data_IF_212513597203
#
_entry.id   IF_212513597203
#
_cell.length_a   1.000
_cell.length_b   1.000
_cell.length_c   1.000
_cell.angle_alpha   90.00
_cell.angle_beta   90.00
_cell.angle_gamma   90.00
#
_symmetry.space_group_name_H-M   'P 1'
#
loop_
_entity.id
_entity.type
_entity.pdbx_description
1 polymer ?
#
# COMPACT_ATOMS: atom_id res chain seq x y z
N UNK A 1 -29.56 -6.47 -16.32
CA UNK A 1 -29.00 -5.35 -15.00
C UNK A 1 -29.92 -5.90 -13.72
N UNK A 2 -29.04 -6.48 -13.19
CA UNK A 2 -29.63 -7.24 -11.79
C UNK A 2 -30.70 -6.24 -10.51
N UNK A 3 -31.42 -6.45 -10.15
CA UNK A 3 -31.93 -5.43 -9.01
C UNK A 3 -30.49 -4.92 -7.98
N UNK A 4 -29.88 -5.47 -7.47
CA UNK A 4 -28.56 -4.96 -6.74
C UNK A 4 -27.91 -4.02 -7.29
N UNK A 5 -27.58 -4.23 -8.68
CA UNK A 5 -26.71 -3.76 -9.39
C UNK A 5 -27.37 -2.16 -9.67
N UNK A 6 -28.78 -2.14 -10.13
CA UNK A 6 -29.13 -0.82 -9.66
C UNK A 6 -29.74 0.04 -8.75
N UNK A 7 -29.86 -0.88 -7.64
CA UNK A 7 -29.53 -0.28 -6.05
C UNK A 7 -27.72 -0.21 -6.28
N UNK A 8 -27.35 -0.27 -6.02
CA UNK A 8 -25.97 0.06 -5.52
C UNK A 8 -25.22 0.97 -6.69
N UNK A 9 -25.65 1.61 -7.86
CA UNK A 9 -25.23 2.68 -8.73
C UNK A 9 -26.38 4.12 -8.31
N UNK A 10 -27.66 3.73 -7.99
CA UNK A 10 -28.54 4.90 -7.32
C UNK A 10 -27.90 5.16 -6.06
N UNK A 11 -27.23 4.35 -5.16
CA UNK A 11 -26.49 4.41 -3.80
C UNK A 11 -25.04 5.58 -3.75
N UNK A 12 -24.34 4.96 -4.99
CA UNK A 12 -23.02 5.23 -5.36
C UNK A 12 -23.43 6.65 -5.83
N UNK A 13 -24.33 6.99 -6.97
CA UNK A 13 -24.90 8.54 -7.06
C UNK A 13 -25.01 9.43 -5.90
N UNK A 14 -26.32 8.54 -4.69
CA UNK A 14 -26.19 9.28 -3.81
C UNK A 14 -25.26 10.06 -2.67
N UNK A 15 -24.09 8.82 -2.24
CA UNK A 15 -22.81 9.34 -2.00
C UNK A 15 -21.85 9.78 -2.38
N UNK A 16 -22.05 10.42 -3.48
CA UNK A 16 -21.48 11.38 -4.40
C UNK A 16 -19.82 10.72 -4.64
N UNK A 17 -20.28 9.40 -4.80
CA UNK A 17 -18.34 8.66 -5.49
C UNK A 17 -18.03 8.91 -6.80
N UNK A 18 -18.86 9.64 -7.40
CA UNK A 18 -18.43 10.04 -8.63
C UNK A 18 -17.16 11.36 -8.72
N UNK A 19 -17.51 12.10 -7.65
CA UNK A 19 -17.04 13.29 -7.20
C UNK A 19 -15.47 13.06 -6.71
N UNK A 20 -15.88 11.52 -6.06
CA UNK A 20 -14.27 11.15 -5.13
C UNK A 20 -13.43 10.51 -6.34
N UNK A 21 -13.85 10.43 -8.26
CA UNK A 21 -13.17 9.71 -8.38
C UNK A 21 -12.50 8.21 -8.52
N UNK A 22 -12.87 7.53 -7.22
CA UNK A 22 -12.84 6.11 -7.01
C UNK A 22 -13.78 5.75 -7.99
N UNK A 23 -13.07 4.47 -8.84
CA UNK A 23 -14.08 3.04 -9.41
C UNK A 23 -14.54 2.57 -8.84
N UNK A 24 -16.04 2.57 -8.26
CA UNK A 24 -16.46 1.64 -7.05
C UNK A 24 -17.21 0.80 -7.72
N UNK A 25 -17.30 1.05 -9.68
CA UNK A 25 -18.39 -0.12 -9.95
C UNK A 25 -17.42 -1.35 -10.87
N UNK A 26 -16.24 -1.18 -10.18
CA UNK A 26 -15.22 -2.15 -11.11
C UNK A 26 -15.14 -3.25 -9.81
N UNK A 27 -15.83 -2.71 -8.55
CA UNK A 27 -16.04 -3.76 -7.68
C UNK A 27 -17.36 -4.84 -7.79
N UNK A 28 -17.25 -6.56 -7.62
CA UNK A 28 -18.24 -7.54 -7.40
C UNK A 28 -19.34 -6.54 -6.95
N UNK A 29 -20.65 -7.14 -7.16
CA UNK A 29 -21.76 -6.55 -6.87
C UNK A 29 -22.31 -6.45 -4.86
N UNK A 30 -21.69 -7.89 -4.80
CA UNK A 30 -21.66 -7.59 -2.93
C UNK A 30 -20.61 -7.15 -2.57
N UNK A 31 -19.16 -7.00 -2.78
CA UNK A 31 -18.54 -6.05 -2.50
C UNK A 31 -19.18 -4.63 -2.64
N UNK A 32 -19.75 -3.88 -3.65
CA UNK A 32 -20.47 -2.75 -3.71
C UNK A 32 -21.09 -2.17 -2.84
N UNK A 33 -22.28 -3.29 -2.62
CA UNK A 33 -23.18 -3.47 -1.45
C UNK A 33 -22.51 -2.79 0.00
N UNK A 34 -21.76 -4.10 0.39
CA UNK A 34 -20.99 -3.89 1.52
C UNK A 34 -20.01 -2.75 1.92
N UNK A 35 -19.30 -1.99 1.01
CA UNK A 35 -18.81 -0.58 1.21
C UNK A 35 -19.94 0.26 1.35
N UNK A 36 -20.62 0.12 0.51
CA UNK A 36 -21.92 0.83 0.72
C UNK A 36 -22.41 1.38 1.66
N UNK A 37 -22.62 0.19 2.52
CA UNK A 37 -23.05 0.13 3.59
C UNK A 37 -22.00 0.54 4.61
N UNK A 38 -20.86 0.18 5.38
CA UNK A 38 -19.92 0.66 5.88
C UNK A 38 -20.05 2.21 5.64
N UNK A 39 -19.68 2.73 4.47
CA UNK A 39 -20.09 4.42 4.34
C UNK A 39 -21.07 4.45 4.94
N UNK A 40 -22.18 4.25 5.46
CA UNK A 40 -23.63 4.66 5.44
C UNK A 40 -23.57 4.43 6.95
N UNK A 41 -23.24 3.47 7.88
CA UNK A 41 -23.44 3.04 9.44
C UNK A 41 -22.48 3.52 9.82
N UNK A 42 -21.12 3.21 9.18
CA UNK A 42 -20.03 3.20 10.09
C UNK A 42 -19.03 4.45 9.84
N UNK A 43 -19.60 5.37 8.81
CA UNK A 43 -18.93 6.54 8.36
C UNK A 43 -17.51 6.31 7.32
N UNK A 44 -17.12 5.00 7.15
CA UNK A 44 -16.02 5.02 6.12
C UNK A 44 -16.07 5.83 5.15
N UNK A 45 -14.88 6.45 4.82
CA UNK A 45 -14.44 6.30 3.70
C UNK A 45 -14.40 5.61 2.59
N UNK A 46 -15.07 5.95 1.27
CA UNK A 46 -15.34 4.35 0.52
C UNK A 46 -13.92 4.21 0.30
N UNK A 47 -12.66 5.76 0.06
CA UNK A 47 -11.72 5.66 -0.69
C UNK A 47 -10.47 4.64 -0.24
N UNK A 48 -10.66 4.79 1.70
CA UNK A 48 -9.87 4.20 2.48
C UNK A 48 -10.24 3.03 2.13
N UNK A 49 -11.40 2.54 2.36
CA UNK A 49 -11.95 0.83 2.80
C UNK A 49 -11.76 0.04 0.98
N UNK A 50 -12.20 0.59 0.01
CA UNK A 50 -11.57 0.25 -1.10
C UNK A 50 -10.15 -0.39 -1.06
N UNK A 51 -9.24 0.93 -0.53
CA UNK A 51 -8.02 0.40 -0.80
C UNK A 51 -7.04 -0.60 0.18
N UNK A 52 -7.92 -0.76 1.27
CA UNK A 52 -7.60 -1.69 2.63
C UNK A 52 -8.08 -2.82 2.15
N UNK A 53 -9.53 -3.21 1.38
CA UNK A 53 -10.07 -4.16 1.18
C UNK A 53 -8.91 -5.06 0.26
N UNK A 54 -8.10 -4.34 -0.83
CA UNK A 54 -7.81 -4.79 -1.91
C UNK A 54 -6.15 -5.02 -1.26
N UNK A 55 -5.33 -4.37 -0.14
CA UNK A 55 -4.02 -4.51 0.42
C UNK A 55 -4.55 -5.76 1.31
N UNK A 56 -5.89 -5.98 1.83
CA UNK A 56 -6.17 -7.34 2.44
C UNK A 56 -6.02 -8.40 2.13
N UNK A 57 -6.72 -8.51 0.64
CA UNK A 57 -6.97 -9.20 -0.03
C UNK A 57 -5.18 -9.77 -0.63
N UNK A 58 -4.46 -8.94 -1.02
CA UNK A 58 -3.24 -9.38 -1.21
C UNK A 58 -2.60 -10.49 -0.62
N UNK A 59 -2.83 -9.56 0.73
CA UNK A 59 -2.00 -10.35 1.86
C UNK A 59 -2.80 -11.85 2.15
N UNK A 60 -4.12 -12.10 2.29
CA UNK A 60 -4.36 -13.24 2.12
C UNK A 60 -4.36 -14.32 1.35
N UNK A 61 -4.55 -13.85 -0.03
CA UNK A 61 -4.11 -14.63 -1.21
C UNK A 61 -2.08 -14.76 -1.07
N UNK A 62 -1.24 -13.64 -0.48
CA UNK A 62 0.28 -14.25 -0.62
C UNK A 62 0.58 -14.95 -1.72
N UNK A 63 1.57 -15.68 -1.47
CA UNK A 63 1.63 -16.81 -2.56
C UNK A 63 1.29 -18.11 -3.23
N UNK A 64 -0.23 -18.31 -2.73
CA UNK A 64 -0.91 -19.00 -3.07
C UNK A 64 -1.03 -18.91 -4.65
N UNK A 65 -1.30 -17.96 -5.32
CA UNK A 65 -1.44 -17.22 -6.10
C UNK A 65 -0.96 -16.36 -7.20
N UNK A 66 -0.20 -16.55 -8.30
CA UNK A 66 0.55 -15.86 -9.10
C UNK A 66 0.19 -15.24 -10.38
N UNK A 67 0.35 -14.07 -11.28
CA UNK A 67 0.05 -13.81 -12.35
C UNK A 67 1.52 -13.71 -13.57
N UNK A 68 0.99 -14.50 -14.57
CA UNK A 68 2.26 -14.46 -15.90
C UNK A 68 1.85 -13.47 -17.10
N UNK A 69 2.44 -11.93 -16.51
CA UNK A 69 2.92 -11.23 -17.47
C UNK A 69 3.27 -11.15 -19.02
N UNK A 70 4.54 -11.74 -18.90
CA UNK A 70 4.94 -11.94 -20.20
C UNK A 70 6.10 -12.95 -19.95
N UNK A 71 5.90 -14.57 -20.92
CA UNK A 71 6.53 -15.38 -21.01
C UNK A 71 7.03 -16.21 -19.53
N UNK A 72 8.45 -15.70 -18.97
CA UNK A 72 9.02 -16.30 -17.46
C UNK A 72 8.31 -15.07 -16.80
N UNK A 73 7.84 -14.17 -17.27
CA UNK A 73 7.63 -12.86 -15.98
C UNK A 73 6.46 -13.30 -15.39
N UNK A 74 6.67 -14.15 -14.32
CA UNK A 74 5.65 -14.85 -13.15
C UNK A 74 6.07 -13.49 -11.80
N UNK A 75 4.58 -13.19 -11.25
CA UNK A 75 4.88 -12.28 -10.30
C UNK A 75 3.24 -12.85 -9.37
N UNK A 76 3.69 -12.20 -7.81
CA UNK A 76 2.86 -12.92 -6.95
C UNK A 76 2.18 -11.35 -6.21
N UNK A 77 1.04 -11.51 -5.64
CA UNK A 77 0.09 -10.14 -5.18
C UNK A 77 0.62 -9.01 -4.66
N UNK A 78 2.07 -8.67 -4.86
CA UNK A 78 2.95 -8.05 -3.54
C UNK A 78 2.43 -6.50 -3.94
N UNK A 79 1.65 -5.66 -3.20
CA UNK A 79 1.17 -4.58 -2.74
C UNK A 79 2.04 -3.58 -1.84
N UNK A 80 2.74 -2.76 -2.10
CA UNK A 80 2.93 -1.36 -0.69
C UNK A 80 1.66 -0.10 -0.88
N UNK A 81 1.41 0.19 0.26
CA UNK A 81 -0.07 1.04 0.35
C UNK A 81 0.20 2.24 1.10
N UNK A 82 0.09 2.85 0.71
CA UNK A 82 -0.19 4.25 1.91
C UNK A 82 -1.63 4.76 1.58
N UNK A 83 -2.16 4.69 2.90
CA UNK A 83 -3.76 5.66 3.17
C UNK A 83 -3.10 7.07 3.36
N UNK A 84 -2.97 8.49 2.53
CA UNK A 84 -2.70 9.66 3.14
C UNK A 84 -4.55 10.31 3.14
N UNK A 85 -4.34 11.23 4.74
CA UNK A 85 -5.41 11.80 4.82
C UNK A 85 -5.38 12.36 6.07
N UNK A 86 -6.25 13.58 6.45
CA UNK A 86 -5.82 14.59 7.52
C UNK A 86 -6.54 13.80 9.00
N UNK A 87 -5.49 14.58 10.06
CA UNK A 87 -5.87 13.84 11.52
C UNK A 87 -7.50 13.80 11.31
N UNK A 88 -7.84 12.90 11.70
CA UNK A 88 -9.41 12.48 12.41
C UNK A 88 -10.43 12.15 10.73
N UNK A 89 -9.68 12.01 9.81
CA UNK A 89 -10.60 11.55 8.64
C UNK A 89 -11.23 10.02 8.90
N UNK A 90 -10.66 8.99 9.71
CA UNK A 90 -11.14 7.51 9.57
C UNK A 90 -10.33 6.78 8.71
N UNK A 91 -9.31 7.01 8.68
CA UNK A 91 -7.93 6.39 8.16
C UNK A 91 -8.31 4.60 8.55
N UNK A 92 -8.01 4.71 9.98
CA UNK A 92 -7.81 3.21 10.97
C UNK A 92 -8.97 2.31 10.42
N UNK A 93 -10.03 2.78 10.91
CA UNK A 93 -11.24 1.98 10.97
C UNK A 93 -11.48 1.02 9.64
N UNK A 94 -11.37 1.49 8.72
CA UNK A 94 -11.18 0.92 7.44
C UNK A 94 -10.58 -0.29 7.22
N UNK A 95 -8.80 0.41 7.82
CA UNK A 95 -8.13 -0.56 7.73
C UNK A 95 -8.38 -1.76 8.58
N UNK A 96 -8.50 -1.46 9.61
CA UNK A 96 -8.89 -2.34 10.62
C UNK A 96 -9.95 -3.51 10.27
N UNK A 97 -11.28 -2.84 9.97
CA UNK A 97 -11.87 -3.85 9.17
C UNK A 97 -11.39 -4.53 8.16
N UNK A 98 -10.75 -4.64 7.74
CA UNK A 98 -10.07 -5.36 5.85
C UNK A 98 -9.12 -6.19 6.63
N UNK A 99 -8.29 -5.76 7.46
CA UNK A 99 -7.87 -6.67 8.17
C UNK A 99 -8.18 -7.95 9.10
N UNK A 100 -9.10 -7.73 9.64
CA UNK A 100 -9.96 -8.33 10.84
C UNK A 100 -9.86 -9.87 10.95
N UNK A 101 -10.11 -10.21 9.64
CA UNK A 101 -10.74 -12.05 9.64
C UNK A 101 -8.84 -12.19 9.55
N UNK A 102 -8.22 -11.76 9.06
CA UNK A 102 -6.37 -12.37 9.58
C UNK A 102 -5.83 -12.13 10.67
N UNK A 103 -6.78 -10.95 11.49
CA UNK A 103 -6.21 -10.65 12.76
C UNK A 103 -6.53 -12.06 13.60
N UNK A 104 -7.89 -12.09 13.30
CA UNK A 104 -8.74 -13.32 14.37
C UNK A 104 -8.08 -14.59 13.64
N UNK A 105 -7.57 -15.22 12.51
CA UNK A 105 -6.25 -15.98 12.23
C UNK A 105 -5.32 -15.93 13.25
N UNK A 106 -4.76 -14.99 12.78
CA UNK A 106 -3.21 -14.79 13.97
C UNK A 106 -3.49 -15.22 15.61
N UNK A 107 -4.80 -15.14 15.83
CA UNK A 107 -5.16 -14.89 17.43
C UNK A 107 -5.08 -16.47 17.53
N UNK A 108 -6.06 -16.92 16.34
CA UNK A 108 -6.21 -18.28 16.51
C UNK A 108 -4.72 -19.24 16.46
N UNK A 109 -3.87 -18.53 15.73
CA UNK A 109 -2.43 -19.42 15.75
C UNK A 109 -2.12 -19.08 17.09
N UNK A 110 -1.89 -17.81 17.46
CA UNK A 110 -1.29 -17.50 18.56
C UNK A 110 -1.78 -18.23 19.71
N UNK A 111 -2.74 -18.74 20.08
CA UNK A 111 -3.67 -19.40 21.04
C UNK A 111 -2.83 -20.85 21.58
N UNK A 112 -2.93 -21.17 19.54
CA UNK A 112 -2.34 -23.04 19.49
C UNK A 112 -0.90 -22.63 19.97
N UNK A 113 -0.25 -22.07 19.28
CA UNK A 113 1.10 -21.36 19.72
C UNK A 113 1.57 -22.11 21.40
N UNK A 114 1.06 -20.91 22.00
CA UNK A 114 0.87 -21.09 23.20
C UNK A 114 0.88 -22.32 24.20
N UNK A 115 -0.19 -23.03 23.52
CA UNK A 115 -0.65 -24.15 24.31
C UNK A 115 0.50 -25.36 23.46
N UNK A 116 0.61 -25.71 22.63
CA UNK A 116 2.19 -26.38 22.17
C UNK A 116 3.64 -25.83 22.82
N UNK A 117 3.39 -24.69 22.75
CA UNK A 117 4.91 -24.13 24.20
C UNK A 117 4.70 -24.46 25.09
N UNK A 118 3.81 -24.64 25.96
CA UNK A 118 3.76 -24.51 27.39
C UNK A 118 3.84 -26.21 27.12
N UNK A 119 2.96 -27.40 26.50
CA UNK A 119 3.75 -28.43 26.21
C UNK A 119 5.00 -29.14 26.45
N UNK A 120 5.66 -28.24 25.17
CA UNK A 120 6.75 -28.76 24.61
C UNK A 120 7.83 -28.37 26.14
N UNK A 121 7.83 -27.29 26.76
CA UNK A 121 8.51 -26.93 28.09
C UNK A 121 8.06 -27.63 29.35
N UNK A 122 6.70 -28.40 29.48
CA UNK A 122 6.33 -29.55 30.25
C UNK A 122 7.55 -30.26 30.01
N UNK A 123 6.92 -30.94 28.81
CA UNK A 123 8.49 -32.16 28.22
C UNK A 123 10.15 -32.17 28.30
N UNK A 124 10.71 -30.68 28.00
CA UNK A 124 11.46 -30.77 28.80
C UNK A 124 11.97 -30.91 30.00
N UNK A 125 11.11 -29.82 31.13
CA UNK A 125 11.54 -30.22 32.41
C UNK A 125 11.15 -31.66 32.93
N UNK A 126 10.25 -32.53 32.74
CA UNK A 126 10.20 -33.60 32.39
C UNK A 126 10.93 -35.06 32.88
N UNK A 127 12.20 -34.11 31.64
CA UNK A 127 13.32 -34.67 31.03
C UNK A 127 14.44 -34.53 31.76
N UNK A 128 14.57 -33.48 32.40
CA UNK A 128 15.37 -32.82 33.47
C UNK A 128 15.70 -33.96 34.73
N UNK A 129 17.10 -34.41 34.52
CA UNK A 129 17.48 -35.32 35.49
C UNK A 129 17.43 -37.04 35.29
N UNK A 130 16.52 -37.03 33.75
CA UNK A 130 16.71 -38.40 33.76
C UNK A 130 17.84 -38.81 32.73
N UNK A 131 17.93 -40.51 32.61
CA UNK A 131 18.45 -40.85 31.91
C UNK A 131 17.88 -40.45 30.50
N UNK A 132 18.98 -40.83 28.87
CA UNK A 132 18.50 -40.13 27.59
C UNK A 132 17.66 -41.65 27.40
N UNK A 133 17.59 -42.41 27.60
CA UNK A 133 17.22 -44.01 27.66
C UNK A 133 15.29 -43.82 28.27
N UNK A 134 15.30 -42.75 29.26
CA UNK A 134 14.11 -42.61 29.65
C UNK A 134 13.07 -41.35 29.48
N UNK A 135 13.52 -40.58 28.37
CA UNK A 135 13.21 -38.97 28.12
C UNK A 135 12.18 -39.67 27.08
N UNK A 136 11.17 -38.68 27.28
CA UNK A 136 9.87 -38.65 27.01
C UNK A 136 10.04 -37.70 25.50
N UNK A 137 9.58 -38.36 24.40
CA UNK A 137 9.73 -37.66 23.05
C UNK A 137 9.62 -36.22 23.06
N UNK A 138 10.48 -35.29 22.92
CA UNK A 138 9.95 -34.14 22.53
C UNK A 138 9.14 -33.91 21.42
N UNK A 139 8.12 -32.82 21.45
CA UNK A 139 7.43 -32.27 20.02
C UNK A 139 8.37 -31.72 19.25
N UNK A 140 8.27 -31.57 17.95
CA UNK A 140 8.81 -30.19 17.66
C UNK A 140 8.94 -28.81 18.00
N UNK A 141 9.88 -28.07 18.25
CA UNK A 141 10.00 -27.08 18.47
C UNK A 141 8.82 -25.96 18.05
N UNK A 142 7.94 -25.67 18.98
CA UNK A 142 7.03 -24.73 18.28
C UNK A 142 7.13 -23.57 17.98
N UNK A 143 6.58 -22.89 16.48
CA UNK A 143 7.20 -21.50 16.07
C UNK A 143 6.04 -21.03 16.04
N UNK A 144 5.61 -19.65 15.84
CA UNK A 144 4.92 -18.97 16.06
C UNK A 144 4.26 -18.40 14.32
N UNK A 145 3.75 -18.83 13.26
CA UNK A 145 3.39 -18.50 12.21
C UNK A 145 2.65 -17.42 12.60
N UNK A 146 3.12 -15.47 12.19
CA UNK A 146 2.35 -14.90 12.33
C UNK A 146 2.38 -13.94 11.00
N UNK A 147 0.56 -14.27 10.27
CA UNK A 147 0.61 -12.93 8.89
C UNK A 147 0.81 -12.08 8.84
N UNK A 148 0.49 -11.21 10.43
CA UNK A 148 0.33 -9.77 10.05
C UNK A 148 1.26 -9.49 11.31
N UNK A 149 2.02 -8.09 11.11
CA UNK A 149 3.50 -7.52 11.58
C UNK A 149 3.09 -6.23 11.37
N UNK A 150 2.76 -5.43 13.28
CA UNK A 150 3.38 -4.03 13.20
C UNK A 150 4.13 -3.40 13.44
N UNK A 151 4.81 -3.93 15.04
CA UNK A 151 6.20 -4.03 15.44
C UNK A 151 7.25 -4.66 15.42
N UNK A 152 8.13 -4.51 14.40
CA UNK A 152 9.69 -5.58 13.75
C UNK A 152 10.63 -5.19 14.33
N UNK A 153 11.74 -6.03 13.98
CA UNK A 153 13.23 -5.75 13.75
C UNK A 153 13.30 -6.35 12.04
N UNK A 154 14.38 -5.33 11.14
CA UNK A 154 14.27 -6.40 9.66
C UNK A 154 14.62 -7.61 10.06
N UNK A 155 15.20 -8.02 10.82
CA UNK A 155 15.69 -9.38 11.17
C UNK A 155 14.83 -10.51 11.63
N UNK A 156 13.64 -9.69 12.24
CA UNK A 156 12.08 -10.86 12.72
C UNK A 156 11.54 -10.75 11.68
N UNK A 157 10.91 -9.89 10.75
CA UNK A 157 10.35 -9.39 9.77
C UNK A 157 10.68 -10.95 8.83
N UNK A 158 12.40 -11.04 8.15
CA UNK A 158 12.83 -11.88 7.40
C UNK A 158 12.55 -13.16 7.89
N UNK A 159 12.92 -13.56 9.62
CA UNK A 159 12.45 -14.63 10.35
C UNK A 159 11.05 -15.19 9.75
N UNK A 160 10.20 -14.69 10.41
CA UNK A 160 8.95 -14.96 10.16
C UNK A 160 8.37 -14.71 9.05
N UNK A 161 8.99 -14.38 7.63
CA UNK A 161 8.67 -14.32 6.86
C UNK A 161 9.30 -15.58 5.79
N UNK A 162 10.59 -16.34 6.37
CA UNK A 162 11.11 -17.66 6.27
C UNK A 162 9.75 -18.40 6.93
N UNK A 163 9.81 -18.71 7.83
CA UNK A 163 8.79 -19.27 8.56
C UNK A 163 7.27 -19.38 8.06
N UNK A 164 6.87 -18.39 7.45
CA UNK A 164 5.86 -17.93 6.67
C UNK A 164 5.76 -17.95 4.84
N UNK A 165 5.94 -19.33 4.16
CA UNK A 165 5.64 -19.24 2.89
C UNK A 165 4.71 -18.59 2.31
N UNK A 166 3.59 -18.34 2.92
CA UNK A 166 2.42 -17.82 1.92
C UNK A 166 2.45 -16.15 2.29
N UNK A 167 3.66 -15.53 2.95
CA UNK A 167 3.74 -14.04 2.87
C UNK A 167 3.69 -13.28 4.22
N UNK A 168 3.94 -12.33 4.63
CA UNK A 168 3.72 -11.64 5.53
C UNK A 168 3.36 -10.87 5.36
N UNK A 169 2.22 -9.78 6.12
CA UNK A 169 2.05 -8.52 5.96
C UNK A 169 2.22 -7.57 6.86
N UNK A 170 2.42 -6.22 6.81
CA UNK A 170 3.18 -5.11 7.97
C UNK A 170 1.97 -4.27 7.66
N UNK A 171 1.08 -4.38 8.70
CA UNK A 171 0.33 -3.00 9.21
C UNK A 171 0.24 -2.43 10.04
N UNK A 172 0.57 -1.14 9.35
CA UNK A 172 0.68 -0.06 10.75
C UNK A 172 -0.12 1.30 10.55
N UNK A 173 -0.39 1.16 11.48
CA UNK A 173 -0.98 2.96 11.83
C UNK A 173 -0.36 3.78 12.16
N UNK A 174 -0.13 5.06 11.46
CA UNK A 174 1.65 5.66 11.55
C UNK A 174 2.46 4.97 10.86
N UNK A 175 2.51 5.12 9.25
CA UNK A 175 3.43 4.17 8.65
C UNK A 175 4.96 5.15 8.96
N UNK A 176 4.59 6.60 8.96
CA UNK A 176 5.93 6.95 9.66
C UNK A 176 7.26 6.07 10.11
N UNK A 177 6.45 5.33 11.69
CA UNK A 177 7.40 4.60 12.50
C UNK A 177 8.23 3.40 11.50
N UNK A 178 7.33 3.12 10.72
CA UNK A 178 7.96 1.88 9.63
C UNK A 178 9.24 2.41 8.65
N UNK A 179 8.63 3.69 8.37
CA UNK A 179 10.05 4.43 7.49
C UNK A 179 11.27 4.86 8.23
N UNK A 180 11.24 5.56 9.59
CA UNK A 180 12.04 5.73 10.49
C UNK A 180 12.95 5.14 10.89
N UNK A 181 12.10 3.72 11.23
CA UNK A 181 12.88 2.08 11.70
C UNK A 181 13.43 1.88 9.85
N UNK A 182 13.23 1.82 8.86
CA UNK A 182 13.87 1.50 7.40
C UNK A 182 14.69 2.46 7.68
N UNK A 183 14.56 3.85 7.56
CA UNK A 183 15.59 4.92 7.53
C UNK A 183 17.31 4.78 8.66
N UNK A 184 16.72 3.92 9.70
CA UNK A 184 17.98 4.12 10.93
C UNK A 184 18.68 3.12 10.87
N UNK A 185 17.92 2.12 9.94
CA UNK A 185 18.92 1.17 9.52
C UNK A 185 19.50 1.59 8.22
N UNK A 186 19.92 2.87 8.26
CA UNK A 186 20.43 3.05 6.78
C UNK A 186 21.97 2.80 6.23
N UNK A 187 21.97 1.08 6.44
CA UNK A 187 22.89 0.73 5.20
C UNK A 187 21.49 0.36 4.73
N UNK A 188 21.99 0.83 2.91
CA UNK A 188 21.04 0.37 1.92
C UNK A 188 20.57 -0.99 1.69
N UNK A 189 21.00 -1.95 2.52
CA UNK A 189 20.97 -3.31 2.14
C UNK A 189 19.26 -3.62 2.78
N UNK A 190 18.83 -3.10 4.03
CA UNK A 190 17.19 -3.17 4.41
C UNK A 190 16.51 -2.82 3.25
N UNK A 191 16.19 -1.60 2.04
CA UNK A 191 15.79 -1.05 1.26
C UNK A 191 16.28 -1.48 0.59
N UNK A 192 16.80 -2.20 -0.11
CA UNK A 192 17.09 -3.02 -1.39
C UNK A 192 16.24 -4.23 -0.81
N UNK A 193 16.74 -4.70 -0.15
CA UNK A 193 15.97 -6.21 0.26
C UNK A 193 14.29 -6.28 0.50
N UNK A 194 13.77 -4.87 0.48
CA UNK A 194 12.36 -4.60 0.61
C UNK A 194 11.84 -4.07 -1.15
N UNK A 195 12.58 -3.51 -2.22
CA UNK A 195 12.82 -3.42 -3.40
C UNK A 195 13.01 -4.90 -4.34
N UNK A 196 13.86 -5.62 -3.89
CA UNK A 196 14.13 -7.45 -4.34
C UNK A 196 12.71 -8.21 -3.96
N UNK A 197 11.72 -7.60 -2.66
CA UNK A 197 10.85 -8.51 -2.35
C UNK A 197 9.80 -7.90 -2.83
N UNK A 198 9.96 -6.87 -2.94
CA UNK A 198 8.65 -6.02 -4.05
C UNK A 198 8.76 -6.84 -5.36
N UNK A 199 9.71 -7.04 -6.33
CA UNK A 199 10.00 -7.46 -7.59
C UNK A 199 9.69 -9.03 -7.56
N UNK A 200 9.53 -9.76 -6.48
CA UNK A 200 9.48 -11.20 -6.19
C UNK A 200 10.70 -11.67 -6.24
N UNK A 201 12.15 -11.00 -6.04
CA UNK A 201 13.45 -11.75 -6.18
C UNK A 201 14.02 -11.89 -4.69
N UNK A 202 14.31 -13.65 -4.90
CA UNK A 202 14.84 -14.37 -4.10
C UNK A 202 15.65 -13.53 -2.81
N UNK A 203 15.37 -13.29 -1.36
CA UNK A 203 15.88 -12.25 -0.32
C UNK A 203 16.81 -13.13 0.69
N UNK A 204 18.49 -13.29 0.35
CA UNK A 204 19.36 -14.14 1.37
C UNK A 204 19.81 -12.41 2.45
N UNK A 205 19.65 -13.53 3.25
CA UNK A 205 19.88 -12.96 4.98
C UNK A 205 21.39 -13.76 5.59
N UNK A 206 22.52 -12.92 5.28
CA UNK A 206 23.62 -13.81 5.66
C UNK A 206 24.20 -13.11 7.01
N UNK A 207 24.13 -13.67 8.42
CA UNK A 207 24.46 -12.43 9.17
C UNK A 207 25.33 -13.66 10.49
N UNK A 208 26.15 -12.85 11.16
CA UNK A 208 27.29 -14.08 11.55
C UNK A 208 26.60 -14.54 12.67
N UNK A 209 25.65 -14.14 13.48
CA UNK A 209 25.34 -14.62 14.33
C UNK A 209 23.94 -16.12 13.86
N UNK A 210 23.57 -16.00 12.89
CA UNK A 210 22.78 -17.02 12.85
C UNK A 210 23.61 -18.06 12.29
N UNK A 211 23.06 -18.98 12.77
CA UNK A 211 23.68 -20.36 12.83
C UNK A 211 23.33 -21.28 11.09
N UNK A 212 21.86 -21.15 10.62
CA UNK A 212 22.28 -21.18 9.23
C UNK A 212 21.57 -19.74 8.64
N UNK A 213 22.40 -19.42 7.37
CA UNK A 213 21.87 -18.31 6.22
C UNK A 213 20.22 -18.29 6.12
N UNK A 214 19.56 -17.08 6.05
CA UNK A 214 17.94 -17.21 5.81
C UNK A 214 18.09 -17.39 4.37
N UNK A 215 17.47 -18.19 3.62
CA UNK A 215 16.86 -17.90 1.97
C UNK A 215 15.71 -17.40 1.63
N UNK A 216 14.92 -16.57 1.44
CA UNK A 216 13.80 -16.07 0.89
C UNK A 216 13.34 -16.78 -0.33
N UNK A 217 13.30 -17.72 -1.04
CA UNK A 217 13.10 -18.03 -2.66
C UNK A 217 11.98 -16.93 -2.92
N UNK A 218 10.42 -16.88 -2.91
CA UNK A 218 9.42 -16.69 -3.14
C UNK A 218 9.07 -15.27 -2.13
N UNK A 219 9.75 -13.93 -2.36
CA UNK A 219 9.55 -13.03 -1.16
C UNK A 219 8.04 -12.22 -1.76
N UNK A 220 6.86 -12.83 -0.14
CA UNK A 220 5.50 -11.90 -0.59
C UNK A 220 6.08 -11.14 0.75
N UNK A 221 6.17 -10.37 0.96
CA UNK A 221 5.95 -8.77 2.07
C UNK A 221 4.60 -8.03 1.82
N UNK A 222 3.66 -7.75 2.45
CA UNK A 222 2.66 -6.71 1.74
C UNK A 222 3.26 -5.41 2.55
N UNK A 223 2.66 -4.55 2.50
CA UNK A 223 3.00 -3.09 3.75
C UNK A 223 1.82 -2.34 3.13
N UNK A 224 0.83 -2.11 4.21
CA UNK A 224 -0.19 -0.79 4.21
C UNK A 224 0.27 -0.42 5.68
N UNK A 225 -0.49 0.88 5.36
CA UNK A 225 -0.30 1.91 6.35
C UNK A 225 -1.05 3.24 5.96
N UNK A 226 -1.34 4.16 7.24
CA UNK A 226 -1.49 5.47 7.34
C UNK A 226 -0.70 6.33 7.20
N UNK A 227 -0.52 7.47 6.59
CA UNK A 227 0.05 8.67 6.94
C UNK A 227 -1.24 9.70 7.03
N UNK A 228 -0.60 11.14 7.85
CA UNK A 228 -1.08 12.31 7.80
C UNK A 228 -0.45 13.00 6.73
N UNK A 229 -1.53 14.06 6.34
CA UNK A 229 -1.01 14.94 5.59
C UNK A 229 0.25 15.45 5.50
N UNK A 230 0.11 16.50 6.85
CA UNK A 230 0.87 17.28 7.77
C UNK A 230 2.45 16.75 7.83
N UNK A 231 2.79 15.17 7.47
CA UNK A 231 3.97 14.65 7.61
C UNK A 231 4.15 14.08 6.41
N UNK A 232 3.95 14.34 5.27
CA UNK A 232 3.74 13.51 3.88
C UNK A 232 4.96 13.81 3.43
N UNK A 233 5.34 14.90 3.59
CA UNK A 233 6.84 15.80 3.05
C UNK A 233 8.05 15.08 3.75
N UNK A 234 8.08 14.38 4.90
CA UNK A 234 9.00 13.30 5.79
C UNK A 234 9.84 12.38 4.88
N UNK A 235 8.45 12.06 3.75
CA UNK A 235 9.00 10.62 3.01
C UNK A 235 9.80 11.15 2.03
N UNK A 236 9.97 12.53 1.43
CA UNK A 236 10.59 12.51 0.26
C UNK A 236 11.78 13.64 0.72
N UNK A 237 12.07 13.62 2.25
CA UNK A 237 13.16 14.19 2.99
C UNK A 237 14.23 13.29 3.03
N UNK A 238 13.68 12.18 3.29
CA UNK A 238 14.39 10.41 3.68
C UNK A 238 15.03 10.33 2.07
N UNK A 239 14.58 10.63 0.94
CA UNK A 239 15.13 10.08 0.23
C UNK A 239 14.56 8.98 -0.54
N UNK A 240 13.24 8.68 0.03
CA UNK A 240 12.28 7.01 -0.97
C UNK A 240 12.12 8.17 -2.50
N UNK A 241 11.76 8.41 -2.71
CA UNK A 241 11.67 9.22 -4.18
C UNK A 241 13.17 8.56 -4.82
N UNK A 242 13.95 9.30 -4.25
CA UNK A 242 15.45 9.28 -5.31
C UNK A 242 15.51 7.94 -5.07
N UNK A 243 15.45 6.99 -4.62
CA UNK A 243 15.80 5.67 -4.54
C UNK A 243 14.85 4.79 -5.15
N UNK A 244 13.75 5.06 -5.50
CA UNK A 244 12.61 4.67 -6.10
C UNK A 244 11.80 3.68 -5.28
N UNK A 245 11.66 3.64 -3.98
CA UNK A 245 10.84 3.01 -2.64
C UNK A 245 9.74 3.21 -2.45
N UNK A 246 9.52 4.84 -2.46
CA UNK A 246 8.16 5.54 -3.13
C UNK A 246 7.42 4.79 -4.06
N UNK A 247 8.35 5.15 -4.98
CA UNK A 247 7.35 4.99 -6.84
C UNK A 247 6.70 3.48 -6.81
N UNK A 248 7.09 2.47 -5.94
CA UNK A 248 6.03 1.40 -5.57
C UNK A 248 4.96 1.06 -4.82
N UNK A 249 5.03 2.22 -4.01
CA UNK A 249 3.45 2.38 -3.83
C UNK A 249 2.65 2.70 -3.98
N UNK A 250 1.07 1.94 -3.60
CA UNK A 250 -0.34 2.25 -4.58
C UNK A 250 -0.52 3.71 -3.05
N UNK A 251 -1.39 4.58 -3.72
CA UNK A 251 -1.30 6.03 -2.55
C UNK A 251 -2.76 6.50 -2.69
N UNK A 252 -3.62 6.20 -1.79
CA UNK A 252 -4.76 6.98 -1.86
C UNK A 252 -4.72 8.43 -1.09
N UNK A 253 -5.26 9.38 -1.44
CA UNK A 253 -5.27 10.51 -1.22
C UNK A 253 -6.45 11.03 -1.74
N UNK A 254 -7.34 11.18 -1.12
CA UNK A 254 -8.96 11.44 -1.64
C UNK A 254 -8.94 12.97 -1.98
N UNK A 255 -9.75 13.44 -2.56
CA UNK A 255 -9.99 14.62 -3.37
C UNK A 255 -10.27 15.72 -2.40
N UNK A 256 -11.23 15.07 -1.32
CA UNK A 256 -12.00 15.78 -0.20
C UNK A 256 -11.71 15.53 0.83
N UNK A 257 -10.52 16.61 1.32
CA UNK A 257 -9.96 16.48 2.73
C UNK A 257 -10.58 16.75 3.91
N UNK A 258 -12.20 17.31 3.79
CA UNK A 258 -13.03 17.21 5.05
C UNK A 258 -13.47 15.90 5.74
N UNK A 259 -13.98 16.07 6.96
CA UNK A 259 -14.47 14.70 7.81
C UNK A 259 -15.76 15.09 7.32
N UNK A 260 -16.20 13.59 7.11
CA UNK A 260 -17.98 13.90 7.10
C UNK A 260 -18.99 13.89 8.69
N UNK A 261 -19.95 15.17 8.32
CA UNK A 261 -20.50 14.56 10.13
C UNK A 261 -20.82 13.45 9.65
N UNK A 262 -21.13 13.25 11.52
CA UNK A 262 -21.95 11.84 11.82
C UNK A 262 -23.09 12.23 11.41
N UNK A 263 -23.68 10.70 10.57
CA UNK A 263 -25.29 10.94 10.35
C UNK A 263 -25.32 10.06 11.35
N UNK A 264 -26.57 10.05 12.24
CA UNK A 264 -27.48 9.02 12.98
C UNK A 264 -28.28 8.08 11.77
N UNK A 265 -28.00 7.14 11.69
CA UNK A 265 -29.01 6.26 11.28
C UNK A 265 -29.85 5.48 12.46
N UNK A 266 -30.93 5.07 11.64
CA UNK A 266 -31.95 4.46 12.75
C UNK A 266 -31.38 3.08 13.18
N UNK A 267 -32.02 2.65 14.44
CA UNK A 267 -31.92 1.20 14.82
C UNK A 267 -32.25 0.22 13.69
N UNK A 268 -31.19 -0.27 13.09
CA UNK A 268 -31.02 -1.48 12.34
C UNK A 268 -31.55 -2.75 12.86
N UNK A 269 -31.74 -4.07 12.11
CA UNK A 269 -31.40 -5.23 12.86
C UNK A 269 -29.86 -5.61 12.55
N UNK A 270 -29.68 -6.49 14.06
CA UNK A 270 -28.55 -6.68 13.85
C UNK A 270 -27.61 -7.25 12.82
N UNK A 271 -28.46 -8.04 12.16
CA UNK A 271 -28.06 -8.48 10.62
C UNK A 271 -27.79 -7.62 9.82
N UNK A 272 -28.01 -6.64 9.98
CA UNK A 272 -28.06 -5.57 8.38
C UNK A 272 -26.54 -5.07 8.90
N UNK A 273 -26.00 -4.62 10.48
CA UNK A 273 -24.83 -4.25 10.63
C UNK A 273 -23.66 -5.33 10.64
N UNK A 274 -23.75 -6.35 10.78
CA UNK A 274 -22.90 -7.60 10.67
C UNK A 274 -22.90 -7.82 9.18
N UNK A 275 -23.83 -7.90 8.36
CA UNK A 275 -23.47 -8.27 7.49
C UNK A 275 -22.33 -7.84 6.20
N UNK A 276 -21.79 -6.85 6.28
CA UNK A 276 -20.31 -6.19 6.26
C UNK A 276 -19.63 -6.97 6.53
N UNK A 277 -19.33 -7.65 7.05
CA UNK A 277 -18.24 -8.29 8.70
C UNK A 277 -18.08 -9.38 7.65
N UNK A 278 -19.53 -10.38 8.02
CA UNK A 278 -19.87 -11.55 7.23
C UNK A 278 -19.01 -11.78 6.10
N UNK A 279 -19.65 -10.88 4.84
CA UNK A 279 -19.88 -10.90 3.79
C UNK A 279 -17.85 -10.89 3.80
N UNK A 280 -17.30 -9.78 4.46
CA UNK A 280 -15.85 -10.21 4.05
C UNK A 280 -15.04 -10.62 4.32
N UNK A 281 -15.72 -11.39 5.73
CA UNK A 281 -15.25 -12.97 6.22
C UNK A 281 -14.92 -13.93 5.46
N UNK A 282 -16.38 -14.15 5.03
CA UNK A 282 -15.94 -15.39 3.47
C UNK A 282 -15.54 -15.19 2.59
N UNK A 283 -15.04 -13.73 2.33
CA UNK A 283 -14.84 -13.25 0.66
C UNK A 283 -12.93 -13.93 1.35
N UNK A 284 -11.94 -13.31 2.80
CA UNK A 284 -11.06 -13.89 3.08
C UNK A 284 -10.65 -15.53 3.56
N UNK A 285 -11.65 -15.91 4.17
CA UNK A 285 -11.60 -17.64 4.16
C UNK A 285 -11.81 -18.16 2.76
N UNK A 286 -12.21 -17.88 1.60
CA UNK A 286 -11.89 -18.37 0.27
C UNK A 286 -10.66 -18.46 -0.18
N UNK A 287 -10.10 -16.87 0.32
CA UNK A 287 -8.79 -16.70 -0.30
C UNK A 287 -7.80 -17.44 0.53
N UNK A 288 -7.87 -17.52 1.97
CA UNK A 288 -7.16 -18.28 2.70
C UNK A 288 -6.78 -19.62 2.12
N UNK A 289 -8.23 -20.12 2.43
CA UNK A 289 -8.45 -21.61 1.81
C UNK A 289 -7.68 -21.81 0.68
N UNK A 290 -7.32 -21.09 -0.62
CA UNK A 290 -6.44 -21.24 -1.60
C UNK A 290 -5.19 -22.41 -0.89
N UNK A 291 -5.27 -23.83 -1.81
CA UNK A 291 -3.83 -24.70 -1.16
C UNK A 291 -2.73 -23.73 -1.72
N UNK A 292 -1.44 -24.01 -0.69
CA UNK A 292 -0.24 -23.40 -1.31
C UNK A 292 0.85 -24.28 -0.56
N UNK A 293 2.18 -24.48 -1.05
CA UNK A 293 3.04 -25.55 -0.67
C UNK A 293 4.52 -25.05 -1.30
N UNK A 294 5.48 -25.11 -1.08
CA UNK A 294 6.96 -25.27 -2.04
C UNK A 294 6.79 -25.49 -3.44
N UNK A 295 5.78 -26.48 -3.76
CA UNK A 295 5.81 -27.26 -5.21
C UNK A 295 4.54 -26.67 -6.18
N UNK A 296 3.12 -25.63 -5.17
CA UNK A 296 2.12 -25.77 -5.88
C UNK A 296 2.27 -23.82 -6.05
N UNK A 297 2.27 -23.50 -7.40
CA UNK A 297 2.04 -22.18 -7.93
C UNK A 297 1.00 -22.16 -8.43
N UNK A 298 -0.19 -21.37 -8.19
CA UNK A 298 -1.27 -21.45 -8.82
C UNK A 298 -0.99 -19.95 -9.83
N UNK A 299 -0.65 -19.89 -10.95
CA UNK A 299 -0.20 -19.11 -11.62
C UNK A 299 -1.18 -19.25 -12.53
N UNK A 300 -1.79 -17.98 -12.68
CA UNK A 300 -3.11 -17.63 -13.99
C UNK A 300 -2.27 -16.60 -14.95
N UNK A 301 -2.76 -17.03 -16.35
CA UNK A 301 -2.24 -16.73 -17.38
C UNK A 301 -3.32 -15.25 -17.33
N UNK A 302 -2.82 -14.57 -18.44
CA UNK A 302 -4.37 -13.84 -19.31
C UNK A 302 -5.54 -14.46 -20.20
N UNK A 303 -5.92 -14.39 -20.38
CA UNK A 303 -7.37 -14.93 -21.58
C UNK A 303 -6.13 -14.00 -22.29
N UNK A 304 -7.22 -14.67 -24.23
CA UNK A 304 -6.25 -13.45 -25.13
C UNK A 304 -6.74 -12.55 -25.26
N UNK A 305 -8.13 -12.05 -25.08
CA UNK A 305 -8.65 -10.92 -25.44
C UNK A 305 -8.04 -9.90 -23.87
N UNK A 306 -7.48 -10.41 -22.66
CA UNK A 306 -6.84 -9.58 -21.71
C UNK A 306 -5.82 -9.08 -21.67
N UNK A 307 -5.13 -9.74 -22.47
CA UNK A 307 -3.47 -9.74 -22.72
C UNK A 307 -3.09 -8.70 -23.68
N UNK A 308 -3.99 -8.65 -24.69
CA UNK A 308 -4.20 -7.78 -26.11
C UNK A 308 -4.79 -6.05 -25.32
N UNK A 309 -5.73 -6.04 -24.21
CA UNK A 309 -6.08 -5.22 -23.52
C UNK A 309 -5.12 -4.30 -22.37
N UNK A 310 -4.02 -5.67 -21.70
CA UNK A 310 -3.31 -5.14 -20.94
C UNK A 310 -1.64 -4.61 -22.12
N UNK A 311 -1.63 -5.15 -23.36
CA UNK A 311 -0.15 -4.85 -24.01
C UNK A 311 -0.65 -3.23 -24.99
N UNK A 312 -1.63 -3.17 -25.32
CA UNK A 312 -2.11 -1.65 -25.91
C UNK A 312 -2.05 -0.38 -24.74
N UNK A 313 -3.03 -1.55 -23.31
CA UNK A 313 -2.98 0.01 -22.52
C UNK A 313 -1.34 0.49 -22.08
N UNK A 314 -0.15 -0.61 -21.88
CA UNK A 314 0.92 0.13 -21.84
C UNK A 314 1.77 -0.10 -23.02
N UNK A 315 1.72 -0.13 -24.30
CA UNK A 315 2.53 0.33 -25.21
C UNK A 315 2.08 1.56 -25.25
N UNK A 316 0.64 2.15 -24.90
CA UNK A 316 0.24 3.68 -25.46
C UNK A 316 0.86 4.58 -24.05
N UNK A 317 1.09 3.80 -22.92
CA UNK A 317 2.01 4.85 -21.98
C UNK A 317 3.29 4.36 -22.62
N UNK A 318 4.55 3.16 -23.09
CA UNK A 318 5.45 3.57 -23.50
C UNK A 318 5.81 4.42 -24.47
N UNK A 319 5.06 4.48 -25.40
CA UNK A 319 4.28 5.22 -26.55
C UNK A 319 4.57 6.97 -26.17
N UNK A 320 4.14 7.68 -25.21
CA UNK A 320 4.07 8.70 -24.39
C UNK A 320 5.61 8.97 -24.24
N UNK A 321 5.74 8.11 -23.13
CA UNK A 321 7.59 8.19 -22.57
C UNK A 321 8.65 8.21 -23.66
N UNK A 322 8.20 7.63 -24.69
CA UNK A 322 9.63 7.83 -25.72
C UNK A 322 9.43 9.02 -26.56
N UNK A 323 8.86 9.42 -26.44
CA UNK A 323 7.82 11.18 -26.84
C UNK A 323 8.96 12.00 -25.96
N UNK A 324 8.90 12.19 -24.95
CA UNK A 324 9.77 12.81 -23.97
C UNK A 324 11.33 12.89 -24.15
N UNK A 325 11.48 13.92 -24.35
CA UNK A 325 13.27 13.81 -24.81
C UNK A 325 13.92 14.69 -23.63
N UNK A 326 13.49 15.71 -22.73
CA UNK A 326 14.52 15.61 -21.77
C UNK A 326 14.14 14.61 -20.69
N UNK A 327 15.12 13.60 -20.28
CA UNK A 327 15.66 12.93 -19.22
C UNK A 327 14.71 13.59 -17.87
N UNK A 328 14.85 14.79 -17.73
CA UNK A 328 14.37 15.14 -16.77
C UNK A 328 13.23 15.01 -16.20
N UNK A 329 12.63 15.04 -17.48
CA UNK A 329 10.80 14.67 -17.57
C UNK A 329 10.45 13.49 -17.33
N UNK A 330 11.28 12.64 -16.98
CA UNK A 330 11.06 10.95 -16.83
C UNK A 330 11.01 10.85 -15.73
N UNK A 331 9.14 10.29 -15.57
CA UNK A 331 9.34 9.35 -14.41
C UNK A 331 9.34 8.20 -14.29
N UNK A 332 10.36 8.20 -12.81
CA UNK A 332 10.68 6.61 -12.78
C UNK A 332 9.58 5.81 -12.24
N UNK A 333 8.52 6.74 -11.60
CA UNK A 333 7.39 5.76 -11.21
C UNK A 333 6.47 5.03 -12.25
N UNK A 334 6.76 5.78 -13.86
CA UNK A 334 5.81 5.28 -14.44
C UNK A 334 5.98 3.62 -15.25
N UNK A 335 7.26 3.56 -14.58
CA UNK A 335 8.15 2.22 -14.91
C UNK A 335 7.70 0.80 -14.29
N UNK A 336 6.97 1.91 -13.03
CA UNK A 336 6.72 0.47 -11.70
C UNK A 336 5.47 0.08 -11.83
N UNK A 337 4.20 0.85 -12.61
CA UNK A 337 3.15 0.99 -13.20
C UNK A 337 2.07 -0.31 -13.03
N UNK A 338 2.94 -0.97 -14.76
CA UNK A 338 2.68 -1.99 -15.34
C UNK A 338 2.57 -3.47 -14.21
N UNK A 339 3.69 -3.14 -13.77
CA UNK A 339 3.58 -4.40 -12.57
C UNK A 339 2.65 -4.40 -11.84
N UNK A 340 2.38 -3.23 -11.12
CA UNK A 340 1.11 -2.94 -10.08
C UNK A 340 -0.19 -3.43 -10.47
N UNK A 341 -0.45 -2.57 -11.48
CA UNK A 341 -1.65 -2.92 -12.83
C UNK A 341 -1.60 -4.54 -12.93
N UNK A 342 -0.92 -5.45 -13.52
CA UNK A 342 -1.13 -6.80 -13.48
C UNK A 342 -1.32 -7.70 -12.17
N UNK A 343 -0.83 -7.24 -10.76
CA UNK A 343 -1.01 -7.43 -9.81
C UNK A 343 -2.47 -7.27 -9.05
N UNK A 344 -2.90 -6.15 -9.64
CA UNK A 344 -4.17 -5.44 -9.31
C UNK A 344 -5.61 -6.29 -10.37
N UNK A 345 -4.79 -6.93 -11.44
CA UNK A 345 -5.54 -8.02 -12.21
C UNK A 345 -6.09 -9.06 -11.49
N UNK A 346 -4.61 -9.50 -11.23
CA UNK A 346 -5.11 -10.78 -10.29
C UNK A 346 -5.97 -10.75 -9.12
N UNK A 347 -5.52 -9.51 -8.53
CA UNK A 347 -6.78 -9.15 -7.20
C UNK A 347 -8.13 -9.02 -7.79
N UNK A 348 -8.70 -8.36 -8.76
CA UNK A 348 -9.89 -8.55 -9.20
C UNK A 348 -10.15 -9.26 -9.31
N UNK A 349 -9.72 -10.39 -10.23
CA UNK A 349 -10.21 -11.50 -10.64
C UNK A 349 -10.32 -12.41 -9.49
N UNK A 350 -9.43 -12.73 -8.23
CA UNK A 350 -10.36 -12.90 -7.26
C UNK A 350 -10.78 -12.82 -6.42
N UNK A 351 -11.36 -11.57 -6.38
CA UNK A 351 -12.71 -10.64 -6.18
C UNK A 351 -13.27 -11.30 -6.69
N UNK A 352 -13.79 -11.21 -7.73
CA UNK A 352 -14.95 -11.88 -8.41
C UNK A 352 -15.12 -12.86 -8.10
N UNK A 353 -14.05 -14.20 -8.36
CA UNK A 353 -14.32 -15.42 -7.57
C UNK A 353 -14.49 -15.35 -6.69
N UNK A 354 -14.09 -14.92 -5.58
CA UNK A 354 -14.80 -15.03 -4.50
C UNK A 354 -16.14 -14.72 -3.89
N UNK A 355 -16.24 -13.77 -4.73
CA UNK A 355 -18.08 -13.36 -5.04
C UNK A 355 -18.68 -14.34 -5.67
N UNK A 356 -18.15 -15.56 -6.09
CA UNK A 356 -19.32 -15.80 -7.50
C UNK A 356 -19.56 -16.12 -8.75
N UNK A 357 -19.17 -14.26 -8.92
CA UNK A 357 -18.82 -13.75 -10.13
C UNK A 357 -18.03 -13.91 -11.19
N UNK A 358 -17.32 -14.84 -11.16
CA UNK A 358 -16.29 -15.11 -12.10
C UNK A 358 -15.66 -16.48 -11.28
N UNK A 359 -14.58 -17.18 -12.09
CA UNK A 359 -13.48 -18.01 -12.00
C UNK A 359 -12.47 -17.62 -11.34
N UNK A 360 -11.33 -18.76 -11.43
CA UNK A 360 -9.67 -18.50 -11.02
C UNK A 360 -9.16 -19.15 -12.04
N UNK A 361 -9.50 -19.52 -13.17
CA UNK A 361 -8.57 -20.41 -13.77
C UNK A 361 -7.80 -19.51 -14.80
N UNK A 362 -8.02 -18.24 -15.33
CA UNK A 362 -7.41 -17.21 -15.77
C UNK A 362 -7.94 -15.67 -15.41
N UNK A 363 -6.78 -14.78 -15.88
CA UNK A 363 -7.27 -13.12 -15.61
C UNK A 363 -7.92 -12.67 -16.73
N UNK A 364 -9.29 -12.70 -16.51
CA UNK A 364 -10.16 -12.09 -17.86
C UNK A 364 -9.86 -10.51 -18.09
N UNK A 365 -11.16 -10.11 -19.60
CA UNK A 365 -11.05 -8.86 -19.43
C UNK A 365 -11.27 -7.78 -18.49
N UNK A 366 -12.66 -8.07 -17.95
CA UNK A 366 -13.10 -7.51 -17.31
C UNK A 366 -12.08 -6.94 -15.97
N UNK A 367 -11.05 -8.15 -15.60
CA UNK A 367 -10.48 -7.76 -14.33
C UNK A 367 -9.24 -7.28 -14.81
N UNK A 368 -8.75 -6.85 -16.20
CA UNK A 368 -7.94 -5.84 -16.27
C UNK A 368 -8.01 -4.85 -16.73
N UNK A 369 -9.29 -4.65 -17.02
CA UNK A 369 -10.23 -3.42 -16.69
C UNK A 369 -10.27 -2.52 -15.79
N UNK A 370 -10.87 -3.31 -14.77
CA UNK A 370 -10.45 -2.78 -13.14
C UNK A 370 -9.81 -2.68 -12.72
N UNK A 371 -8.47 -3.15 -13.31
CA UNK A 371 -7.37 -2.73 -12.80
C UNK A 371 -6.73 -1.78 -13.14
N UNK A 372 -6.61 -1.54 -14.68
CA UNK A 372 -6.28 -0.30 -15.21
C UNK A 372 -7.10 0.97 -14.89
N UNK A 373 -8.45 0.86 -14.25
CA UNK A 373 -9.46 1.99 -13.80
C UNK A 373 -8.10 2.14 -12.38
N UNK A 374 -8.32 1.16 -11.35
CA UNK A 374 -7.78 1.41 -10.34
C UNK A 374 -6.67 1.78 -9.99
N UNK A 375 -5.76 1.46 -11.08
CA UNK A 375 -4.63 2.34 -11.06
C UNK A 375 -4.73 3.10 -11.59
N UNK A 376 -5.05 3.69 -12.52
CA UNK A 376 -5.11 4.98 -13.10
C UNK A 376 -5.65 6.28 -11.72
N UNK A 377 -6.73 5.62 -10.87
CA UNK A 377 -6.90 6.03 -9.31
C UNK A 377 -5.60 6.45 -9.05
N UNK A 378 -4.58 5.52 -8.52
CA UNK A 378 -3.69 5.34 -7.58
C UNK A 378 -2.59 6.04 -8.21
N UNK A 379 -2.19 6.72 -9.27
CA UNK A 379 -1.73 7.67 -10.40
C UNK A 379 -1.89 9.29 -9.82
N UNK A 380 -3.70 9.46 -10.35
CA UNK A 380 -4.03 10.48 -9.72
C UNK A 380 -3.82 10.59 -8.02
N UNK A 381 -4.54 9.91 -7.44
CA UNK A 381 -4.29 9.80 -5.52
C UNK A 381 -2.53 10.25 -5.15
N UNK A 382 -1.47 9.66 -5.88
CA UNK A 382 -0.39 10.16 -5.86
C UNK A 382 0.25 11.28 -6.41
N UNK A 383 -0.35 12.00 -7.85
CA UNK A 383 -0.01 13.17 -7.60
C UNK A 383 -0.57 14.12 -7.20
N UNK A 384 -1.89 14.14 -6.12
CA UNK A 384 -2.47 14.80 -5.53
C UNK A 384 -1.60 15.08 -4.21
N UNK A 385 -0.94 13.95 -3.53
CA UNK A 385 -0.31 13.78 -2.44
C UNK A 385 1.39 14.84 -3.03
N UNK A 386 1.89 14.59 -4.21
CA UNK A 386 3.19 14.82 -4.77
C UNK A 386 2.73 16.51 -4.54
N UNK A 387 1.49 17.14 -4.81
CA UNK A 387 1.11 18.66 -4.89
C UNK A 387 0.70 19.21 -3.49
N UNK A 388 0.41 18.11 -2.52
CA UNK A 388 0.36 18.21 -0.94
C UNK A 388 1.95 18.85 -0.76
N UNK A 389 2.65 17.99 -0.74
CA UNK A 389 4.14 17.89 -0.32
C UNK A 389 4.81 19.04 -0.92
N UNK A 390 4.49 19.34 -2.22
CA UNK A 390 5.12 20.95 -3.13
C UNK A 390 4.32 22.10 -2.08
N UNK A 391 3.08 22.03 -1.63
CA UNK A 391 2.60 22.88 -0.99
C UNK A 391 2.97 22.81 -0.01
N UNK A 392 3.51 21.83 0.97
CA UNK A 392 3.57 22.30 2.17
C UNK A 392 5.37 22.30 2.40
N UNK A 393 5.31 21.49 1.91
CA UNK A 393 7.59 22.03 1.58
C UNK A 393 8.05 23.14 1.92
N UNK A 394 6.94 24.08 1.58
CA UNK A 394 7.09 25.46 2.02
C UNK A 394 6.32 26.35 3.21
N UNK A 395 7.59 26.33 4.42
CA UNK A 395 7.29 27.17 5.77
C UNK A 395 6.14 28.05 5.42
N UNK A 396 4.92 28.16 6.40
CA UNK A 396 4.36 29.04 5.06
C UNK A 396 4.41 30.63 5.40
N UNK A 397 5.13 31.12 6.36
CA UNK A 397 6.32 32.54 6.41
C UNK A 397 7.10 32.45 5.33
N UNK A 398 7.75 31.59 4.89
CA UNK A 398 8.72 31.92 3.56
C UNK A 398 7.78 31.68 2.83
N UNK A 399 6.60 31.41 2.22
CA UNK A 399 5.37 31.26 0.95
C UNK A 399 4.89 32.60 1.05
N UNK A 400 4.85 33.55 2.31
CA UNK A 400 4.46 34.72 2.70
C UNK A 400 5.17 35.52 1.67
N UNK A 401 6.63 34.93 1.81
CA UNK A 401 8.08 35.82 1.48
C UNK A 401 7.90 35.48 -0.20
N UNK A 402 7.47 34.44 -0.42
CA UNK A 402 7.84 34.00 -2.31
C UNK A 402 6.27 34.97 -2.59
N UNK A 403 5.53 34.81 -2.23
CA UNK A 403 3.87 35.68 -2.57
C UNK A 403 3.88 36.96 -2.51
N UNK A 404 4.10 37.41 -1.92
CA UNK A 404 5.08 39.22 -1.91
C UNK A 404 5.71 39.50 -2.89
N UNK A 405 6.75 38.87 -3.40
CA UNK A 405 7.19 38.97 -4.40
C UNK A 405 6.60 39.05 -5.59
N UNK A 406 7.29 40.07 -7.44
CA UNK A 406 6.86 39.55 -8.30
C UNK A 406 6.81 38.54 -8.93
N UNK A 407 6.17 38.17 -10.22
CA UNK A 407 6.32 37.27 -10.94
C UNK A 407 8.00 36.69 -11.30
N UNK A 408 8.50 38.17 -11.96
CA UNK A 408 10.16 38.38 -11.95
C UNK A 408 10.67 39.43 -10.58
N UNK A 409 12.07 38.58 -10.13
CA UNK A 409 12.61 39.56 -8.95
C UNK A 409 14.22 39.29 -8.84
N UNK A 410 14.71 40.24 -8.19
CA UNK A 410 16.16 39.89 -7.75
C UNK A 410 16.10 39.90 -6.72
N UNK A 411 17.17 39.30 -6.47
CA UNK A 411 18.18 38.70 -4.94
C UNK A 411 17.56 39.78 -4.07
N UNK A 412 18.04 41.09 -4.38
CA UNK A 412 18.38 42.46 -3.13
C UNK A 412 16.21 42.61 -2.82
N UNK A 413 15.37 42.27 -3.74
CA UNK A 413 14.19 42.20 -3.71
C UNK A 413 13.72 41.61 -2.73
N UNK A 414 13.77 39.94 -2.92
CA UNK A 414 14.07 38.72 -2.16
C UNK A 414 14.56 39.28 -0.69
N UNK A 415 15.51 39.72 -0.74
CA UNK A 415 15.99 40.28 1.34
C UNK A 415 15.31 40.98 1.76
N UNK A 416 14.81 42.41 1.27
CA UNK A 416 14.22 43.39 1.49
C UNK A 416 12.87 42.51 2.20
N UNK A 417 11.90 42.07 0.96
CA UNK A 417 10.44 41.23 1.45
C UNK A 417 10.99 40.38 2.75
N UNK A 418 11.93 39.26 2.62
CA UNK A 418 12.81 38.76 4.42
C UNK A 418 12.56 39.26 5.07
N UNK A 419 13.11 40.37 5.07
CA UNK A 419 13.52 41.35 5.66
C UNK A 419 11.99 41.84 6.67
N UNK A 420 11.34 42.25 6.03
CA UNK A 420 10.10 42.38 6.19
C UNK A 420 9.16 41.33 7.13
N UNK A 421 9.47 40.18 7.06
CA UNK A 421 9.18 38.68 7.61
C UNK A 421 9.82 38.67 8.65
N UNK A 422 11.21 38.96 9.48
CA UNK A 422 11.83 38.72 10.07
C UNK A 422 13.11 38.30 9.78
N UNK A 423 13.69 37.69 8.59
CA UNK A 423 14.59 36.79 8.12
C UNK A 423 15.74 37.77 8.17
N UNK A 424 16.92 37.36 8.52
CA UNK A 424 18.33 37.23 7.98
C UNK A 424 18.46 37.62 6.64
N UNK A 425 19.36 37.95 5.96
CA UNK A 425 19.71 37.63 4.54
C UNK A 425 20.64 36.22 4.14
N UNK A 426 21.08 35.81 5.27
CA UNK A 426 21.21 34.35 4.82
C UNK A 426 20.20 33.31 4.80
N UNK A 427 19.03 34.07 5.86
CA UNK A 427 18.02 32.89 5.43
C UNK A 427 17.91 32.47 4.45
N UNK A 428 17.55 34.11 3.94
CA UNK A 428 16.48 34.76 2.75
C UNK A 428 17.42 34.14 1.59
N UNK A 429 18.72 34.24 1.52
CA UNK A 429 19.17 33.21 0.46
C UNK A 429 19.59 31.45 0.42
N UNK A 430 19.38 31.25 1.71
CA UNK A 430 19.00 29.39 1.11
C UNK A 430 17.55 29.50 1.53
N UNK A 431 16.56 29.85 1.56
CA UNK A 431 15.37 30.19 0.95
C UNK A 431 15.02 30.33 -0.28
N UNK A 432 15.99 31.03 -1.07
CA UNK A 432 15.50 31.06 -2.73
C UNK A 432 16.53 29.90 -3.10
N UNK A 433 17.82 29.37 -2.69
CA UNK A 433 17.78 27.90 -3.31
C UNK A 433 17.05 26.79 -3.11
N UNK A 434 16.49 26.77 -1.56
CA UNK A 434 15.02 25.99 -1.69
C UNK A 434 14.28 25.72 -2.38
N UNK A 435 13.83 27.24 -2.81
CA UNK A 435 12.54 27.45 -4.06
C UNK A 435 13.16 26.86 -5.53
N UNK A 436 13.97 27.12 -5.76
CA UNK A 436 14.64 26.53 -6.76
C UNK A 436 15.01 25.18 -6.80
N UNK A 437 15.13 24.26 -5.42
CA UNK A 437 15.08 23.12 -5.77
C UNK A 437 13.76 22.68 -6.17
N UNK A 438 12.63 22.96 -5.39
CA UNK A 438 11.26 22.60 -5.09
C UNK A 438 10.64 23.29 -6.30
N UNK A 439 11.41 23.57 -7.03
CA UNK A 439 10.73 24.51 -8.47
C UNK A 439 9.55 25.25 -8.54
N UNK A 440 9.35 26.06 -7.30
CA UNK A 440 8.21 27.61 -7.24
C UNK A 440 9.19 28.27 -8.45
N UNK A 441 10.61 28.79 -8.18
CA UNK A 441 11.42 29.52 -9.30
C UNK A 441 12.10 29.10 -9.95
N UNK A 442 12.43 29.69 -10.71
CA UNK A 442 13.34 29.20 -12.17
C UNK A 442 14.31 30.53 -11.98
N UNK A 443 15.76 30.25 -11.32
CA UNK A 443 17.29 31.22 -11.91
C UNK A 443 17.66 30.94 -13.27
N UNK A 444 17.05 32.63 -13.97
CA UNK A 444 16.99 32.54 -15.34
C UNK A 444 18.74 32.92 -15.20
N UNK A 445 19.55 33.91 -14.20
CA UNK A 445 20.72 34.29 -14.11
C UNK A 445 21.50 34.77 -12.40
N UNK A 446 22.60 34.88 -12.69
CA UNK A 446 22.95 35.10 -11.18
C UNK A 446 22.31 36.71 -10.70
N UNK A 447 21.39 35.95 -9.28
CA UNK A 447 20.85 36.73 -9.05
C UNK A 447 18.95 37.27 -9.03
N UNK A 448 18.87 36.58 -10.39
CA UNK A 448 17.58 37.19 -11.03
C UNK A 448 17.05 35.30 -11.10
N UNK A 449 15.32 36.05 -10.42
CA UNK A 449 14.50 34.67 -10.42
C UNK A 449 13.18 35.01 -11.03
N UNK A 450 12.73 33.97 -11.14
CA UNK A 450 11.25 33.81 -12.17
C UNK A 450 10.16 33.26 -11.50
N UNK A 451 8.74 33.46 -10.94
CA UNK A 451 8.17 32.55 -10.45
C UNK A 451 7.42 31.53 -11.41
N UNK A 452 7.48 30.22 -10.84
CA UNK A 452 7.29 29.06 -12.10
C UNK A 452 5.63 29.07 -11.65
N UNK A 453 4.84 30.10 -12.92
CA UNK A 453 3.28 29.84 -13.06
C UNK A 453 2.72 28.61 -13.04
N UNK A 454 1.92 27.80 -12.07
CA UNK A 454 0.97 26.42 -12.64
C UNK A 454 -0.06 26.90 -12.45
#
# INVERSE_FOLDING_TARGET
MDALEICNKLRSEASGVATSGIPLDIFPQKMQQMILDLARTENYSIEFTVTSLISAMAAAVGNSCYIRIKGNWITSPILYVILVGRPGVGKTPPLNFAYKPLHDIDTEEHHKFKALKNEYAAIVERNKGKKRTEWESLPPVPVLHKNIMNDFTPEILMRNHDANLRGVAVVVDEIMGLFNTINRYNNSSFVQQMLSAHNGLPVDVSRCNLDCPLRIDYPCIQIVGTIQTGIVHELYDMGFKKNGFLDRFLITCPKGLKIAPWVKVPKQDAAIIERPFRVWKEIIDKAVALPFTEDIFNVLDFSDEAIDIFYDWQNKDIERQNAITDEKMIDSRAAKVPLNTARLALIFQLFRWACDESHKDFVDAESVNAAIRMSDYFEKSYKRMDDLVSTEATDPVKKQVLDSLGNKFVTAEAVKAGADFGFARRTVMYMLKDFCQKNFIIKDKQGNYEKVQK
#
